data_IF_115476137932
#
_entry.id   IF_115476137932
#
_cell.length_a   1.000
_cell.length_b   1.000
_cell.length_c   1.000
_cell.angle_alpha   90.00
_cell.angle_beta   90.00
_cell.angle_gamma   90.00
#
_symmetry.space_group_name_H-M   'P 1'
#
loop_
_entity.id
_entity.type
_entity.pdbx_description
1 polymer ?
#
# COMPACT_ATOMS: atom_id res chain seq x y z
N UNK A 1 -5.82 11.91 -23.70
CA UNK A 1 -5.77 11.97 -22.62
C UNK A 1 -5.85 10.65 -21.67
N UNK A 2 -5.10 9.99 -21.60
CA UNK A 2 -5.47 8.63 -20.24
C UNK A 2 -6.10 9.13 -18.92
N UNK A 3 -7.07 9.41 -18.75
CA UNK A 3 -7.02 9.95 -17.57
C UNK A 3 -6.79 9.46 -16.30
N UNK A 4 -5.76 10.37 -15.57
CA UNK A 4 -5.19 9.87 -14.23
C UNK A 4 -6.21 9.05 -13.69
N UNK A 5 -6.26 7.75 -12.97
CA UNK A 5 -7.15 6.94 -11.84
C UNK A 5 -7.25 8.26 -11.01
N UNK A 6 -8.08 8.75 -10.68
CA UNK A 6 -8.48 9.52 -9.74
C UNK A 6 -8.63 9.02 -8.42
N UNK A 7 -8.98 7.52 -8.35
CA UNK A 7 -9.27 7.08 -7.20
C UNK A 7 -8.22 5.45 -7.14
N UNK A 8 -7.62 5.44 -5.91
CA UNK A 8 -6.71 4.33 -5.52
C UNK A 8 -6.95 3.80 -4.98
N UNK A 9 -6.61 2.49 -4.83
CA UNK A 9 -7.33 0.86 -4.02
C UNK A 9 -6.13 1.15 -2.97
N UNK A 10 -5.89 0.59 -1.50
CA UNK A 10 -5.25 0.10 -0.53
C UNK A 10 -5.92 -1.13 0.06
N UNK A 11 -4.89 -2.31 -0.56
CA UNK A 11 -4.69 -3.57 0.03
C UNK A 11 -4.62 -3.70 1.58
N UNK A 12 -5.28 -3.36 2.78
CA UNK A 12 -5.46 -3.08 3.57
C UNK A 12 -5.31 -4.84 5.05
N UNK A 13 -4.35 -5.01 5.37
CA UNK A 13 -4.09 -6.01 6.14
C UNK A 13 -4.26 -5.74 7.85
N UNK A 14 -5.11 -6.16 8.88
CA UNK A 14 -4.73 -5.83 10.40
C UNK A 14 -5.11 -6.78 10.86
N UNK A 15 -4.47 -7.04 12.51
CA UNK A 15 -4.91 -7.79 13.34
C UNK A 15 -4.09 -8.63 13.74
N UNK A 16 -3.08 -9.50 12.30
CA UNK A 16 -2.28 -10.69 12.12
C UNK A 16 -1.23 -10.22 11.88
N UNK A 17 -0.04 -11.38 11.57
CA UNK A 17 1.21 -11.28 11.88
C UNK A 17 1.69 -11.54 11.05
N UNK A 18 3.46 -10.88 10.53
CA UNK A 18 4.26 -11.02 9.51
C UNK A 18 4.90 -12.55 10.22
N UNK A 19 5.02 -13.68 9.89
CA UNK A 19 6.07 -14.98 9.69
C UNK A 19 6.39 -15.61 8.99
N UNK A 20 7.52 -16.16 8.55
CA UNK A 20 8.28 -16.84 7.87
C UNK A 20 7.22 -17.82 7.46
N UNK A 21 7.04 -18.13 5.95
CA UNK A 21 6.94 -19.65 5.32
C UNK A 21 7.53 -20.32 5.63
N UNK A 22 6.96 -22.13 5.72
CA UNK A 22 7.87 -23.05 5.54
C UNK A 22 7.79 -23.54 3.86
N UNK A 23 8.50 -24.08 3.02
CA UNK A 23 9.76 -24.30 3.53
C UNK A 23 11.15 -23.32 3.23
N UNK A 24 10.27 -22.29 2.32
CA UNK A 24 11.39 -21.51 1.83
C UNK A 24 11.90 -19.86 2.56
N UNK A 25 11.33 -19.96 4.25
CA UNK A 25 11.90 -19.34 4.91
C UNK A 25 11.23 -17.54 4.41
N UNK A 26 10.42 -17.46 3.31
CA UNK A 26 10.19 -16.14 2.91
C UNK A 26 9.08 -15.78 4.21
N UNK A 27 8.76 -14.41 3.95
CA UNK A 27 7.86 -13.36 4.96
C UNK A 27 6.07 -13.68 4.42
N UNK A 28 5.25 -13.71 5.01
CA UNK A 28 3.80 -14.00 4.64
C UNK A 28 3.11 -13.38 6.16
N UNK A 29 2.15 -12.55 5.49
CA UNK A 29 1.26 -12.34 6.31
C UNK A 29 -0.13 -13.58 6.80
N UNK A 30 -0.57 -13.42 8.65
CA UNK A 30 -1.03 -14.63 8.71
C UNK A 30 -1.69 -13.98 9.80
N UNK A 31 -3.31 -14.79 9.41
CA UNK A 31 -3.99 -14.52 10.27
C UNK A 31 -4.59 -12.98 9.92
N UNK A 32 -5.77 -12.44 10.95
CA UNK A 32 -6.53 -10.94 10.60
C UNK A 32 -7.48 -11.02 9.69
N UNK A 33 -7.15 -9.88 9.11
CA UNK A 33 -8.03 -9.56 8.00
C UNK A 33 -7.88 -8.55 7.16
N UNK A 34 -7.90 -8.68 6.02
CA UNK A 34 -7.72 -8.00 4.55
C UNK A 34 -9.03 -7.48 3.99
N UNK A 35 -8.64 -6.10 3.86
CA UNK A 35 -9.37 -5.26 2.84
C UNK A 35 -9.52 -4.73 2.11
N UNK A 36 -10.01 -3.90 1.48
CA UNK A 36 -9.58 -3.16 0.18
C UNK A 36 -10.45 -1.79 0.36
N UNK A 37 -9.49 -0.53 0.85
CA UNK A 37 -9.89 0.49 0.94
C UNK A 37 -10.10 1.33 -0.25
N UNK A 38 -10.40 2.18 -0.98
CA UNK A 38 -11.08 2.78 -2.34
C UNK A 38 -10.98 4.49 -1.65
N UNK A 39 -10.32 5.18 -1.90
CA UNK A 39 -10.16 6.42 -1.97
C UNK A 39 -9.73 7.47 -3.34
N UNK A 40 -9.82 8.60 -2.93
CA UNK A 40 -9.41 9.62 -3.91
C UNK A 40 -7.85 9.62 -3.83
N UNK A 41 -7.34 10.20 -5.18
CA UNK A 41 -5.95 10.06 -4.68
C UNK A 41 -5.00 11.12 -4.35
N UNK A 42 -5.92 12.39 -4.06
CA UNK A 42 -5.58 13.51 -3.28
C UNK A 42 -5.84 13.46 -1.60
N UNK A 43 -6.48 12.47 -1.42
CA UNK A 43 -6.60 12.18 0.20
C UNK A 43 -5.18 12.73 0.77
N UNK A 44 -5.13 13.84 1.78
CA UNK A 44 -4.35 13.80 2.95
C UNK A 44 -3.97 12.46 3.94
N UNK A 45 -3.07 12.37 3.67
CA UNK A 45 -2.72 11.24 5.08
C UNK A 45 -3.44 11.31 6.28
N UNK A 46 -3.68 12.10 6.95
CA UNK A 46 -4.42 12.42 8.09
C UNK A 46 -5.57 11.75 7.94
N UNK A 47 -6.17 12.03 6.84
CA UNK A 47 -7.79 11.71 6.64
C UNK A 47 -7.38 9.59 6.46
N UNK A 48 -6.54 9.62 5.68
CA UNK A 48 -6.34 8.68 5.41
C UNK A 48 -6.50 7.42 6.58
N UNK A 49 -5.09 7.74 7.45
CA UNK A 49 -5.16 7.51 8.98
C UNK A 49 -6.37 6.82 9.60
N UNK A 50 -7.45 7.93 9.38
CA UNK A 50 -8.80 8.40 10.50
C UNK A 50 -9.67 7.33 9.28
N UNK A 51 -9.82 7.01 8.11
CA UNK A 51 -10.37 6.09 7.49
C UNK A 51 -10.04 4.59 7.58
N UNK A 52 -8.55 4.06 7.99
CA UNK A 52 -7.96 3.28 7.87
C UNK A 52 -8.18 2.78 9.55
N UNK A 53 -8.50 3.64 10.31
CA UNK A 53 -8.73 3.86 11.69
C UNK A 53 -10.50 3.18 12.28
N UNK A 54 -10.97 3.76 11.22
CA UNK A 54 -12.67 3.69 11.39
C UNK A 54 -12.73 1.90 11.07
N UNK A 55 -11.82 1.18 10.26
CA UNK A 55 -11.76 0.12 9.38
C UNK A 55 -11.85 -0.96 10.98
N UNK A 56 -10.19 -0.63 11.32
CA UNK A 56 -9.41 -1.29 12.49
C UNK A 56 -10.93 -0.92 14.05
N UNK A 57 -10.99 -0.09 13.87
CA UNK A 57 -11.55 0.49 15.62
C UNK A 57 -10.50 1.07 16.20
N UNK A 58 -9.56 1.48 15.64
CA UNK A 58 -8.59 2.33 17.14
C UNK A 58 -7.73 3.06 16.33
N UNK A 59 -6.74 3.47 16.57
CA UNK A 59 -5.83 3.84 16.11
C UNK A 59 -4.67 3.49 15.71
N UNK A 60 -4.45 3.70 14.12
CA UNK A 60 -3.50 2.56 13.61
C UNK A 60 -2.18 3.32 12.81
N UNK A 61 -0.99 2.83 12.66
CA UNK A 61 0.04 3.38 12.00
C UNK A 61 0.36 2.18 10.46
N UNK A 62 0.29 3.27 9.09
CA UNK A 62 0.45 2.78 7.87
C UNK A 62 1.79 2.08 7.65
N UNK A 63 2.12 1.00 7.12
CA UNK A 63 3.13 0.52 6.67
C UNK A 63 2.83 -0.09 5.14
N UNK A 64 3.60 0.18 4.60
CA UNK A 64 3.58 -0.56 2.86
C UNK A 64 4.74 -1.20 2.57
N UNK A 65 4.74 -2.09 1.45
CA UNK A 65 5.62 -2.91 1.29
C UNK A 65 5.73 -1.63 -0.62
N UNK A 66 7.10 -1.76 -0.87
CA UNK A 66 7.07 -0.91 -2.25
C UNK A 66 7.01 -2.02 -3.40
N UNK A 67 7.00 -1.85 -4.19
CA UNK A 67 6.23 -2.76 -5.79
C UNK A 67 7.63 -3.54 -6.03
N UNK A 68 8.71 -3.42 -5.67
CA UNK A 68 9.91 -4.56 -6.13
C UNK A 68 10.31 -4.97 -5.20
N UNK A 69 10.08 -4.72 -3.60
CA UNK A 69 10.58 -5.20 -2.39
C UNK A 69 10.08 -6.34 -1.36
N UNK A 70 10.15 -6.86 -0.62
CA UNK A 70 9.04 -7.88 0.11
C UNK A 70 8.97 -7.67 1.63
N UNK A 71 8.04 -8.61 2.53
CA UNK A 71 7.42 -8.06 3.71
C UNK A 71 8.63 -7.96 4.46
N UNK A 72 10.05 -7.91 4.81
CA UNK A 72 11.09 -7.43 5.28
C UNK A 72 10.92 -6.57 5.33
N UNK A 73 11.21 -5.93 4.62
CA UNK A 73 11.58 -4.31 3.78
C UNK A 73 10.13 -3.51 3.44
N UNK A 74 9.29 -3.45 4.95
CA UNK A 74 8.30 -2.36 5.23
C UNK A 74 8.22 -0.86 5.00
N UNK A 75 8.01 -0.36 4.28
CA UNK A 75 8.39 1.45 4.91
C UNK A 75 7.32 1.85 5.44
N UNK A 76 7.61 2.66 6.20
CA UNK A 76 6.39 3.32 7.19
C UNK A 76 6.33 4.58 6.51
N UNK A 77 5.02 5.11 6.35
CA UNK A 77 3.83 6.56 5.73
C UNK A 77 3.70 6.97 6.86
N UNK A 78 4.47 8.12 6.71
CA UNK A 78 4.09 9.40 8.08
C UNK A 78 4.03 11.03 7.75
N UNK A 79 3.75 10.96 6.30
CA UNK A 79 3.38 12.35 5.78
C UNK A 79 3.21 12.37 4.84
N UNK A 80 2.11 13.39 4.08
CA UNK A 80 1.32 13.55 2.61
C UNK A 80 2.94 13.10 1.68
N UNK A 81 4.11 13.72 2.15
CA UNK A 81 4.95 13.26 1.21
C UNK A 81 5.23 11.73 1.12
N UNK A 82 5.42 10.95 1.79
CA UNK A 82 5.95 9.80 1.84
C UNK A 82 4.98 8.87 1.23
N UNK A 83 3.26 9.35 1.38
CA UNK A 83 1.88 9.08 0.71
C UNK A 83 2.48 9.45 -0.69
N UNK A 84 2.67 10.48 -1.44
CA UNK A 84 2.65 10.74 -2.55
C UNK A 84 3.63 10.08 -3.33
N UNK A 85 5.16 9.69 -2.44
CA UNK A 85 6.25 9.06 -2.96
C UNK A 85 5.57 7.63 -3.43
N UNK A 86 5.16 6.82 -2.48
CA UNK A 86 4.45 5.57 -2.43
C UNK A 86 3.03 5.05 -3.59
N UNK A 87 2.53 6.63 -3.59
CA UNK A 87 1.79 6.17 -5.04
C UNK A 87 2.30 6.70 -6.42
N UNK A 88 3.33 7.15 -6.53
CA UNK A 88 4.32 7.67 -7.41
C UNK A 88 4.98 5.86 -7.72
N UNK A 89 5.72 5.83 -7.00
CA UNK A 89 6.46 4.53 -7.09
C UNK A 89 5.58 2.75 -7.66
N UNK A 90 4.09 3.02 -7.28
CA UNK A 90 3.49 1.92 -7.80
C UNK A 90 2.94 2.51 -8.95
N UNK A 91 2.67 3.65 -9.66
CA UNK A 91 2.32 4.41 -10.72
C UNK A 91 3.66 3.29 -11.98
N UNK A 92 4.64 3.97 -11.32
CA UNK A 92 5.83 3.94 -12.02
C UNK A 92 5.55 2.40 -12.69
N UNK A 93 5.28 1.46 -11.95
CA UNK A 93 5.44 -0.02 -12.45
C UNK A 93 4.13 -0.57 -13.00
N UNK A 94 3.09 0.17 -12.86
CA UNK A 94 1.79 -0.52 -13.42
C UNK A 94 1.57 0.52 -14.84
N UNK A 95 2.30 1.47 -14.94
CA UNK A 95 3.00 1.81 -16.65
C UNK A 95 3.47 0.92 -17.38
N UNK A 96 2.53 0.15 -18.40
CA UNK A 96 3.37 -0.53 -19.25
C UNK A 96 4.40 -0.12 -19.77
N UNK A 97 5.94 -0.27 -19.74
CA UNK A 97 7.02 0.27 -20.66
C UNK A 97 6.32 0.46 -22.01
N UNK A 98 6.38 1.64 -22.18
CA UNK A 98 6.15 2.38 -23.46
C UNK A 98 6.93 1.96 -24.53
N UNK A 99 6.43 0.73 -25.97
CA UNK A 99 7.47 0.32 -26.24
C UNK A 99 8.15 1.02 -27.06
N UNK A 100 9.70 0.58 -27.05
CA UNK A 100 10.70 1.62 -28.00
C UNK A 100 10.55 0.81 -28.91
N UNK A 101 9.78 1.56 -29.96
CA UNK A 101 9.79 1.32 -31.56
C UNK A 101 10.90 1.84 -31.72
N UNK A 102 12.01 1.20 -32.51
CA UNK A 102 13.32 1.43 -33.06
C UNK A 102 12.67 1.47 -34.21
#
# INVERSE_FOLDING_TARGET
MVGAKITIKFLCSYGGKIVPRYPDGKLRYYGGETRVLAVDRSIPFSELLVKMGEMYGSAVSLRCQLPTEDLDALVSITSDEDLANLIEEYDRVASPPSSIKI
#
